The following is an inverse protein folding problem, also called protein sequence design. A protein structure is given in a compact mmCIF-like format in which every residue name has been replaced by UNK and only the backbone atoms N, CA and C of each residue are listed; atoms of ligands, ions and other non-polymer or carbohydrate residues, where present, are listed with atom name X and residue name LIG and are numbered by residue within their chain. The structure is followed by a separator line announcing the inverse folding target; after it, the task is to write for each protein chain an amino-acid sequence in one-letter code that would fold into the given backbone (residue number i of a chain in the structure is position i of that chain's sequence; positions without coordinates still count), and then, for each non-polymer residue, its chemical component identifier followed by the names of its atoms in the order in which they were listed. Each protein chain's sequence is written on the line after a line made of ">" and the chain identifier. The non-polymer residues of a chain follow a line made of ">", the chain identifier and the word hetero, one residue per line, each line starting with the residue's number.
data_IF_969556779306
#
_entry.id   IF_969556779306
#
_cell.length_a   1.000
_cell.length_b   1.000
_cell.length_c   1.000
_cell.angle_alpha   90.00
_cell.angle_beta   90.00
_cell.angle_gamma   90.00
#
_symmetry.space_group_name_H-M   'P 1'
#
loop_
_entity.id
_entity.type
_entity.pdbx_description
1 polymer ?
#
# COMPACT_ATOMS: atom_id res chain seq x y z
N UNK A 1 7.88 25.00 -19.69
CA UNK A 1 7.66 23.53 -20.05
C UNK A 1 6.48 23.09 -19.00
N UNK A 2 5.42 22.99 -19.36
CA UNK A 2 4.53 22.08 -18.46
C UNK A 2 4.72 21.04 -18.19
N UNK A 3 4.52 20.58 -16.89
CA UNK A 3 4.73 18.96 -16.37
C UNK A 3 3.68 18.42 -17.08
N UNK A 4 4.07 17.19 -17.55
CA UNK A 4 3.62 16.25 -17.96
C UNK A 4 2.30 15.88 -17.52
N UNK A 5 2.67 15.03 -16.14
CA UNK A 5 1.27 14.73 -15.41
C UNK A 5 -0.19 15.92 -15.28
N UNK A 6 0.42 16.76 -15.81
CA UNK A 6 -0.93 18.01 -16.46
C UNK A 6 -1.51 17.51 -17.65
N UNK A 7 -0.83 17.13 -18.39
CA UNK A 7 -1.38 16.89 -20.19
C UNK A 7 -1.27 15.43 -20.45
N UNK A 8 -0.87 14.26 -19.41
CA UNK A 8 -1.07 13.26 -20.05
C UNK A 8 -2.35 12.13 -19.86
N UNK A 9 -2.99 11.28 -20.36
CA UNK A 9 -4.23 10.37 -19.89
C UNK A 9 -2.90 9.12 -18.95
N UNK A 10 -3.61 8.98 -17.56
CA UNK A 10 -3.61 8.00 -16.81
C UNK A 10 -4.23 6.34 -16.90
N UNK A 11 -4.09 5.24 -16.91
CA UNK A 11 -4.81 4.17 -17.08
C UNK A 11 -4.57 3.51 -15.91
N UNK A 12 -5.62 2.79 -14.91
CA UNK A 12 -5.64 2.39 -14.34
C UNK A 12 -5.72 0.97 -14.81
N UNK A 13 -5.06 0.28 -13.55
CA UNK A 13 -4.67 -1.12 -13.81
C UNK A 13 -5.15 -1.88 -12.78
N UNK A 14 -5.87 -2.91 -12.42
CA UNK A 14 -6.18 -3.54 -11.28
C UNK A 14 -5.43 -4.91 -11.56
N UNK A 15 -4.21 -5.29 -11.09
CA UNK A 15 -3.48 -5.86 -11.52
C UNK A 15 -3.63 -7.26 -11.27
N UNK A 16 -4.46 -8.48 -10.34
CA UNK A 16 -5.15 -9.83 -10.58
C UNK A 16 -6.14 -9.22 -11.61
N UNK A 17 -6.95 -8.59 -11.99
CA UNK A 17 -7.98 -8.73 -13.48
C UNK A 17 -7.31 -8.16 -14.42
N UNK A 18 -6.37 -8.13 -14.72
CA UNK A 18 -5.84 -7.56 -15.69
C UNK A 18 -5.35 -8.12 -16.92
N UNK A 19 -4.16 -9.06 -16.90
CA UNK A 19 -3.76 -10.27 -17.10
C UNK A 19 -2.86 -11.24 -16.96
N UNK A 20 -3.31 -12.35 -16.86
CA UNK A 20 -2.57 -13.75 -16.22
C UNK A 20 -1.58 -14.09 -17.49
N UNK A 21 -0.28 -14.11 -16.95
CA UNK A 21 0.76 -14.86 -17.98
C UNK A 21 1.17 -16.18 -17.56
N UNK A 22 0.86 -16.52 -16.57
CA UNK A 22 1.28 -17.77 -16.19
C UNK A 22 0.19 -18.81 -16.03
N UNK A 23 -0.78 -18.65 -16.47
CA UNK A 23 -1.96 -19.58 -16.06
C UNK A 23 -2.89 -19.94 -15.23
N UNK A 24 -2.37 -19.12 -13.50
CA UNK A 24 -2.50 -20.10 -12.11
C UNK A 24 -3.98 -19.33 -11.83
N UNK A 25 -4.69 -18.10 -13.12
CA UNK A 25 -5.90 -17.61 -12.36
C UNK A 25 -5.80 -15.97 -12.70
N UNK A 26 -4.79 -15.64 -12.05
CA UNK A 26 -4.33 -14.31 -11.43
C UNK A 26 -3.67 -13.50 -12.18
N UNK A 27 -3.78 -12.37 -12.56
CA UNK A 27 -3.09 -10.92 -12.98
C UNK A 27 -1.52 -10.96 -12.36
N UNK A 28 -0.56 -10.12 -13.18
CA UNK A 28 0.76 -10.47 -12.81
C UNK A 28 1.71 -9.24 -13.71
N UNK A 29 2.51 -8.88 -13.01
CA UNK A 29 3.40 -7.83 -13.80
C UNK A 29 3.57 -8.12 -15.21
N UNK A 30 4.28 -9.39 -15.67
CA UNK A 30 4.53 -9.60 -17.08
C UNK A 30 3.19 -9.92 -17.85
N UNK A 31 2.41 -10.28 -17.04
CA UNK A 31 1.12 -9.85 -18.25
C UNK A 31 0.82 -8.19 -18.60
N UNK A 32 0.76 -7.13 -17.16
CA UNK A 32 1.09 -6.02 -18.04
C UNK A 32 2.27 -5.67 -18.66
N UNK A 33 3.39 -6.11 -18.96
CA UNK A 33 4.24 -5.87 -19.84
C UNK A 33 3.97 -6.40 -21.03
N UNK A 34 3.29 -7.52 -21.17
CA UNK A 34 2.87 -8.15 -22.62
C UNK A 34 1.53 -7.20 -23.02
N UNK A 35 0.93 -6.20 -22.56
CA UNK A 35 -0.04 -5.28 -22.53
C UNK A 35 0.55 -4.21 -23.19
N UNK A 36 1.11 -3.27 -22.97
CA UNK A 36 1.98 -2.34 -22.76
C UNK A 36 1.72 -1.59 -24.28
N UNK A 37 1.77 -2.47 -25.55
CA UNK A 37 1.57 -2.38 -26.46
C UNK A 37 0.28 -1.68 -27.12
N UNK A 38 -0.52 -2.69 -26.58
CA UNK A 38 -2.23 -2.06 -26.76
C UNK A 38 -2.39 -1.13 -26.15
N UNK A 39 -1.92 -0.87 -24.41
CA UNK A 39 -1.86 0.67 -24.27
C UNK A 39 -1.75 2.08 -24.97
N UNK A 40 -0.46 1.61 -25.49
CA UNK A 40 -0.25 2.84 -26.51
C UNK A 40 -1.34 2.93 -27.67
N UNK A 41 -2.21 1.75 -28.18
CA UNK A 41 -2.93 1.82 -28.98
C UNK A 41 -4.44 2.57 -28.85
N UNK A 42 -4.84 2.06 -27.68
CA UNK A 42 -5.91 2.15 -26.75
C UNK A 42 -6.67 3.88 -27.31
N UNK A 43 -5.95 4.93 -27.02
CA UNK A 43 -6.46 6.35 -27.15
C UNK A 43 -4.76 6.73 -27.03
N UNK A 44 -3.45 6.65 -26.74
CA UNK A 44 -2.36 7.42 -26.73
C UNK A 44 -2.11 7.26 -25.20
N UNK A 45 -2.55 6.37 -24.25
CA UNK A 45 -2.11 6.31 -22.77
C UNK A 45 -0.57 6.65 -22.92
N UNK A 46 -0.27 7.88 -21.83
CA UNK A 46 1.29 7.96 -21.92
C UNK A 46 1.70 7.63 -20.33
N UNK A 47 0.20 7.01 -19.46
CA UNK A 47 0.52 6.89 -18.06
C UNK A 47 -0.27 5.94 -17.21
N UNK A 48 0.47 5.22 -17.07
CA UNK A 48 -0.35 3.78 -16.25
C UNK A 48 -0.12 3.62 -14.69
N UNK A 49 -1.07 3.97 -13.78
CA UNK A 49 -1.63 3.62 -12.48
C UNK A 49 -1.40 2.33 -12.27
N UNK A 50 -0.89 1.40 -11.38
CA UNK A 50 -1.06 0.34 -10.55
C UNK A 50 -1.27 0.43 -9.10
N UNK A 51 -2.57 -0.36 -9.04
CA UNK A 51 -2.84 -0.97 -8.10
C UNK A 51 -2.07 -1.79 -7.36
N UNK A 52 -2.05 -1.59 -5.38
CA UNK A 52 -0.96 -2.29 -4.64
C UNK A 52 -0.75 -3.44 -5.21
N UNK A 53 1.28 -3.97 -5.56
CA UNK A 53 1.52 -5.33 -5.79
C UNK A 53 2.39 -5.66 -4.96
N UNK A 54 2.64 -4.75 -3.24
CA UNK A 54 3.20 -5.28 -2.59
C UNK A 54 2.96 -6.92 -1.83
N UNK A 55 3.93 -7.45 -1.30
CA UNK A 55 3.40 -8.10 0.04
C UNK A 55 2.30 -7.74 0.80
N UNK A 56 1.17 -8.89 0.55
CA UNK A 56 0.00 -8.25 1.45
C UNK A 56 -0.78 -9.68 1.91
N UNK A 57 -1.17 -9.99 3.03
CA UNK A 57 -2.22 -10.94 3.25
C UNK A 57 -4.03 -10.98 2.55
N UNK A 58 -3.94 -10.07 1.47
CA UNK A 58 -4.73 -9.93 0.85
C UNK A 58 -6.39 -9.25 1.20
N UNK A 59 -6.43 -9.33 2.75
CA UNK A 59 -7.38 -8.98 3.57
C UNK A 59 -8.31 -7.79 3.32
N UNK A 60 -7.66 -6.99 2.17
CA UNK A 60 -8.37 -5.61 1.72
C UNK A 60 -7.59 -6.10 -0.29
N UNK A 61 -7.50 -7.07 -0.47
CA UNK A 61 -6.87 -7.33 -2.29
C UNK A 61 -5.63 -6.26 -2.27
N UNK A 62 -4.53 -6.00 -1.60
CA UNK A 62 -3.14 -5.77 -1.19
C UNK A 62 -3.39 -4.10 -0.72
N UNK A 63 -4.70 -3.79 -0.19
CA UNK A 63 -3.78 -2.10 0.23
C UNK A 63 -3.69 -2.86 2.15
N UNK A 64 -3.86 -3.76 2.61
CA UNK A 64 -3.13 -3.90 3.41
C UNK A 64 -1.74 -5.04 3.53
N UNK A 65 -0.96 -3.71 3.30
CA UNK A 65 0.49 -4.00 3.39
C UNK A 65 1.16 -4.64 4.29
N UNK A 66 1.79 -5.78 3.75
CA UNK A 66 3.02 -6.30 4.88
C UNK A 66 4.59 -6.39 4.97
N UNK A 67 4.91 -6.08 3.68
CA UNK A 67 6.07 -5.40 3.19
C UNK A 67 6.15 -4.52 2.12
N UNK A 68 6.33 -2.86 2.41
CA UNK A 68 6.53 -2.43 1.46
C UNK A 68 7.52 -2.32 0.46
N UNK A 69 8.56 -3.00 0.64
CA UNK A 69 9.97 -3.21 -0.06
C UNK A 69 9.86 -4.59 -1.26
N UNK A 70 9.16 -4.97 -1.20
CA UNK A 70 8.91 -6.30 -1.73
C UNK A 70 7.65 -6.72 -2.53
N UNK A 71 7.65 -6.90 -3.67
CA UNK A 71 6.57 -7.32 -4.73
C UNK A 71 6.26 -8.89 -3.81
N UNK A 72 4.66 -8.58 -4.08
CA UNK A 72 3.82 -10.13 -3.80
C UNK A 72 4.17 -10.77 -4.67
N UNK A 73 3.95 -12.06 -4.35
CA UNK A 73 4.89 -13.71 -5.08
C UNK A 73 3.34 -13.75 -5.99
N UNK A 74 2.17 -13.70 -5.60
CA UNK A 74 1.38 -13.51 -6.77
C UNK A 74 1.49 -13.14 -8.14
N UNK A 75 2.18 -11.79 -7.95
CA UNK A 75 2.12 -10.54 -9.18
C UNK A 75 3.44 -10.52 -10.07
N UNK A 76 4.88 -11.89 -9.17
CA UNK A 76 5.57 -11.82 -9.91
C UNK A 76 7.04 -11.52 -8.79
N UNK A 77 8.00 -10.86 -9.04
CA UNK A 77 8.96 -10.48 -7.96
C UNK A 77 9.79 -8.91 -8.49
N UNK A 78 10.37 -8.70 -7.95
CA UNK A 78 11.60 -7.15 -8.20
C UNK A 78 11.93 -7.14 -9.35
N UNK A 79 12.76 -8.22 -10.02
CA UNK A 79 13.09 -8.52 -11.06
C UNK A 79 12.35 -8.08 -12.33
N UNK A 80 10.92 -8.80 -12.19
CA UNK A 80 9.76 -8.53 -13.08
C UNK A 80 9.28 -7.24 -13.26
N UNK A 81 9.22 -6.81 -12.10
CA UNK A 81 8.55 -5.06 -11.40
C UNK A 81 9.57 -4.20 -12.31
N UNK A 82 10.89 -4.35 -12.20
CA UNK A 82 12.22 -3.65 -12.95
C UNK A 82 11.87 -3.61 -14.69
N UNK A 83 11.79 -4.53 -14.71
CA UNK A 83 11.84 -5.17 -16.16
C UNK A 83 10.28 -4.21 -17.13
N UNK A 84 9.14 -4.65 -15.95
CA UNK A 84 8.28 -3.88 -16.60
C UNK A 84 8.27 -1.97 -16.32
N UNK A 85 8.84 -1.68 -15.49
CA UNK A 85 9.42 0.10 -15.68
C UNK A 85 10.25 0.34 -17.29
N UNK A 86 11.10 -0.52 -16.86
CA UNK A 86 11.72 -0.56 -18.37
C UNK A 86 11.30 -0.43 -19.68
N UNK A 87 10.24 -1.45 -19.75
CA UNK A 87 9.36 -1.95 -20.91
C UNK A 87 8.38 -0.65 -21.21
N UNK A 88 7.71 -0.17 -20.14
CA UNK A 88 7.02 1.17 -19.97
C UNK A 88 7.82 2.04 -20.28
N UNK A 89 8.75 2.62 -20.16
CA UNK A 89 9.87 4.20 -20.17
C UNK A 89 10.06 3.36 -21.66
N UNK A 90 10.40 2.49 -22.44
CA UNK A 90 10.92 2.80 -24.16
C UNK A 90 9.82 3.12 -24.32
N UNK A 91 8.35 2.98 -23.92
CA UNK A 91 7.27 3.19 -25.11
C UNK A 91 7.15 4.40 -24.67
N UNK A 92 7.57 5.15 -23.70
CA UNK A 92 7.48 6.67 -23.23
C UNK A 92 5.90 6.70 -21.89
N UNK A 93 5.62 5.42 -21.33
CA UNK A 93 4.69 5.00 -20.64
C UNK A 93 4.89 5.48 -19.64
N UNK A 94 4.49 6.53 -18.51
CA UNK A 94 4.84 6.76 -17.18
C UNK A 94 4.30 5.66 -16.39
N UNK A 95 4.69 5.66 -15.34
CA UNK A 95 4.20 4.32 -14.25
C UNK A 95 4.11 5.09 -12.98
N UNK A 96 2.65 5.26 -12.60
CA UNK A 96 2.86 5.68 -10.97
C UNK A 96 1.78 4.26 -10.14
N UNK A 97 2.03 4.30 -9.13
CA UNK A 97 1.75 3.43 -8.21
C UNK A 97 0.95 3.60 -6.74
N UNK A 98 0.03 2.96 -6.39
CA UNK A 98 -0.48 3.07 -5.19
C UNK A 98 0.27 2.91 -3.86
N UNK A 99 0.15 3.92 -3.43
CA UNK A 99 1.31 4.41 -2.03
C UNK A 99 -0.10 3.89 -0.68
N UNK A 100 -0.08 2.88 0.16
CA UNK A 100 -0.90 3.08 1.00
C UNK A 100 -0.34 3.10 2.31
N UNK A 101 -0.09 4.50 2.94
CA UNK A 101 0.67 4.90 4.03
C UNK A 101 -0.15 5.32 5.19
N UNK A 102 -1.93 5.21 5.28
CA UNK A 102 -2.47 5.38 6.42
C UNK A 102 -2.07 4.45 7.04
N UNK A 103 -1.55 3.33 6.82
CA UNK A 103 -2.02 1.83 7.58
C UNK A 103 -1.20 0.77 6.73
N UNK A 104 -0.57 -0.31 7.81
CA UNK A 104 -0.49 -1.68 7.43
C UNK A 104 -1.07 -2.59 7.81
N UNK A 105 -0.89 -3.65 7.01
CA UNK A 105 -1.38 -4.95 7.86
C UNK A 105 -0.77 -5.00 9.58
N UNK A 106 -1.64 -6.04 9.98
CA UNK A 106 -1.01 -6.78 11.32
C UNK A 106 0.05 -7.62 10.96
N UNK A 107 0.23 -7.84 9.89
CA UNK A 107 1.51 -8.83 9.92
C UNK A 107 2.28 -8.00 9.54
N UNK A 108 2.80 -6.75 9.29
CA UNK A 108 3.56 -6.01 9.16
C UNK A 108 4.89 -5.97 10.19
N UNK A 109 5.53 -6.29 9.64
CA UNK A 109 7.20 -6.39 10.82
C UNK A 109 7.02 -5.06 12.00
N UNK A 110 6.71 -3.62 11.35
CA UNK A 110 6.45 -2.28 12.50
C UNK A 110 5.60 -2.98 13.65
N UNK A 111 4.32 -3.51 12.85
CA UNK A 111 3.27 -3.16 13.81
C UNK A 111 3.56 -4.59 14.35
N UNK A 112 3.92 -5.42 14.29
CA UNK A 112 4.49 -6.88 15.44
C UNK A 112 5.13 -6.87 15.94
N UNK A 113 6.32 -5.84 15.89
CA UNK A 113 7.14 -5.05 16.81
C UNK A 113 6.56 -4.25 18.33
N UNK A 114 5.91 -3.12 17.70
CA UNK A 114 4.79 -2.22 18.30
C UNK A 114 3.72 -2.98 18.78
N UNK A 115 3.54 -4.36 19.22
CA UNK A 115 2.70 -4.88 19.94
C UNK A 115 3.04 -5.81 20.75
N UNK A 116 4.67 -5.56 20.60
CA UNK A 116 5.42 -6.54 21.58
C UNK A 116 5.02 -6.54 23.09
N UNK A 117 5.20 -4.73 23.14
CA UNK A 117 5.63 -4.12 24.80
C UNK A 117 5.21 -3.07 24.44
N UNK A 118 4.51 -2.16 25.71
CA UNK A 118 4.02 -0.51 25.63
C UNK A 118 5.46 -0.22 25.71
N UNK A 119 6.68 -0.42 25.77
CA UNK A 119 8.40 0.29 25.84
C UNK A 119 8.97 -0.78 24.64
N UNK A 120 8.39 -0.86 23.69
CA UNK A 120 8.83 -0.91 22.29
C UNK A 120 9.14 0.33 21.86
N UNK A 121 10.49 0.21 21.64
CA UNK A 121 10.64 1.61 20.34
C UNK A 121 9.37 2.05 19.06
N UNK A 122 9.25 0.54 18.40
CA UNK A 122 8.04 1.35 17.64
C UNK A 122 6.47 1.30 17.81
N UNK A 123 6.23 1.11 19.60
CA UNK A 123 4.85 1.31 20.29
C UNK A 123 4.16 2.22 19.58
N UNK A 124 4.79 3.76 19.18
CA UNK A 124 4.40 4.69 18.91
C UNK A 124 4.33 4.86 17.77
N UNK A 125 4.57 3.97 17.33
CA UNK A 125 4.24 3.95 15.38
C UNK A 125 3.43 3.82 14.96
N UNK A 126 1.89 3.31 16.30
CA UNK A 126 0.83 3.44 15.75
C UNK A 126 -0.07 4.10 16.84
N UNK A 127 -1.32 4.12 16.69
CA UNK A 127 -2.40 4.75 17.11
C UNK A 127 -3.15 3.79 18.16
N UNK A 128 -2.21 4.00 20.05
CA UNK A 128 -2.30 2.87 21.05
C UNK A 128 -3.38 3.76 22.16
N UNK A 129 -4.00 3.47 22.71
CA UNK A 129 -5.77 4.23 23.85
C UNK A 129 -5.71 2.91 24.46
N UNK A 130 -6.07 3.17 25.80
CA UNK A 130 -6.36 2.33 26.96
C UNK A 130 -7.92 2.72 26.89
N UNK A 131 -8.41 1.26 27.75
CA UNK A 131 -9.87 1.68 28.09
C UNK A 131 -10.32 2.78 28.44
N UNK A 132 -11.29 3.99 28.09
CA UNK A 132 -12.12 5.01 28.94
C UNK A 132 -13.82 4.64 29.35
N UNK A 133 -13.98 3.38 29.20
CA UNK A 133 -15.89 3.73 29.67
C UNK A 133 -15.80 1.89 30.10
N UNK A 134 -16.00 1.66 30.70
CA UNK A 134 -16.38 1.10 31.31
C UNK A 134 -15.87 -0.83 30.44
N UNK A 135 -14.85 -0.78 30.69
CA UNK A 135 -13.95 -2.03 29.53
C UNK A 135 -14.21 -1.71 28.26
N UNK A 136 -14.86 -0.73 27.49
CA UNK A 136 -15.05 -0.30 26.32
C UNK A 136 -13.76 0.38 25.22
N UNK A 137 -14.08 0.59 24.18
CA UNK A 137 -12.87 1.25 23.39
C UNK A 137 -12.94 2.78 24.03
N UNK A 138 -12.20 2.84 23.45
CA UNK A 138 -11.59 4.90 23.92
C UNK A 138 -12.14 6.27 23.39
N UNK A 139 -13.54 5.93 22.66
CA UNK A 139 -14.21 6.24 21.65
C UNK A 139 -15.56 5.81 20.82
N UNK A 140 -16.00 6.72 20.17
CA UNK A 140 -17.34 5.93 19.63
C UNK A 140 -17.17 5.98 18.23
N UNK A 141 -16.03 5.74 17.49
CA UNK A 141 -15.18 5.87 16.06
C UNK A 141 -15.26 4.38 15.63
N UNK A 142 -16.17 4.39 14.29
CA UNK A 142 -16.46 3.42 13.20
C UNK A 142 -15.28 3.25 12.64
N UNK A 143 -15.58 1.92 12.02
CA UNK A 143 -14.62 1.72 10.92
C UNK A 143 -15.03 1.54 9.65
N UNK A 144 -14.53 1.83 8.90
CA UNK A 144 -15.45 1.89 7.53
C UNK A 144 -15.75 0.66 6.93
N UNK A 145 -15.44 -0.10 7.22
CA UNK A 145 -15.70 -1.35 6.89
C UNK A 145 -16.79 -2.11 8.53
N UNK A 146 -17.61 -1.72 9.33
CA UNK A 146 -18.29 -1.56 9.83
C UNK A 146 -17.83 -1.77 11.16
N UNK A 147 -18.62 -1.96 12.49
CA UNK A 147 -17.95 -1.92 13.80
C UNK A 147 -17.33 -0.78 14.31
N UNK A 148 -16.33 -1.18 15.72
CA UNK A 148 -15.84 -0.37 15.69
C UNK A 148 -14.41 0.00 15.12
N UNK A 149 -13.60 1.30 15.09
CA UNK A 149 -12.36 1.71 14.69
C UNK A 149 -11.29 0.89 15.79
N UNK A 150 -11.73 0.51 16.76
CA UNK A 150 -10.75 0.12 17.83
C UNK A 150 -10.70 -1.06 18.22
N UNK A 151 -9.40 -2.17 18.01
CA UNK A 151 -9.86 -3.16 18.66
C UNK A 151 -8.88 -3.83 19.50
N UNK A 152 -9.47 -4.45 21.03
CA UNK A 152 -8.60 -4.71 22.19
C UNK A 152 -7.51 -5.70 21.42
N UNK A 153 -6.21 -5.26 22.23
CA UNK A 153 -4.73 -6.03 22.62
C UNK A 153 -4.88 -6.77 23.81
N UNK A 154 -5.24 -8.14 23.52
CA UNK A 154 -4.95 -8.47 25.10
C UNK A 154 -3.17 -8.46 26.09
N UNK A 155 -2.65 -8.89 25.08
CA UNK A 155 -1.16 -8.84 25.38
C UNK A 155 -0.24 -6.96 26.16
N UNK A 156 -1.32 -6.20 25.60
CA UNK A 156 -0.99 -4.91 26.12
C UNK A 156 -1.83 -4.47 26.97
N UNK A 157 -2.82 -4.79 27.05
CA UNK A 157 -4.27 -4.09 27.43
C UNK A 157 -4.36 -2.75 26.89
N UNK A 158 -4.35 -2.54 25.74
CA UNK A 158 -4.95 -1.34 25.02
C UNK A 158 -5.65 -1.63 23.88
N UNK A 159 -5.92 -0.42 23.38
CA UNK A 159 -6.86 -0.70 21.93
C UNK A 159 -5.66 -0.50 21.08
N UNK A 160 -5.64 -0.57 20.05
CA UNK A 160 -4.99 0.00 18.74
C UNK A 160 -6.59 0.15 17.97
N UNK A 161 -6.49 1.87 16.88
CA UNK A 161 -7.19 2.51 15.85
C UNK A 161 -6.87 1.24 14.52
N UNK A 162 -7.68 1.36 14.19
CA UNK A 162 -8.19 0.65 12.61
C UNK A 162 -9.48 1.40 11.78
N UNK A 163 -8.76 2.18 11.19
CA UNK A 163 -10.19 2.93 10.45
C UNK A 163 -11.07 1.92 9.24
N UNK A 164 -9.98 1.00 9.24
CA UNK A 164 -10.70 0.06 7.78
C UNK A 164 -10.75 -1.41 8.64
N UNK A 165 -10.49 -2.47 7.73
CA UNK A 165 -10.06 -3.59 8.81
C UNK A 165 -9.31 -3.54 10.03
N UNK A 166 -9.64 -4.63 10.74
CA UNK A 166 -8.94 -5.12 11.97
C UNK A 166 -7.60 -4.99 11.64
N UNK A 167 -7.49 -5.95 10.95
CA UNK A 167 -5.85 -5.84 10.15
C UNK A 167 -5.43 -5.26 9.57
N UNK A 168 -5.69 -3.78 9.28
CA UNK A 168 -5.36 -2.48 8.80
C UNK A 168 -5.08 -1.51 9.69
N UNK A 169 -3.85 -1.77 10.32
CA UNK A 169 -3.56 -0.85 11.96
C UNK A 169 -2.93 0.36 11.08
N UNK A 170 -3.79 1.87 11.82
CA UNK A 170 -3.21 3.25 11.29
C UNK A 170 -2.05 3.28 11.92
N UNK A 171 -0.92 4.08 10.90
CA UNK A 171 0.25 4.70 11.32
C UNK A 171 -0.33 5.78 12.37
N UNK A 172 0.73 5.76 13.35
CA UNK A 172 0.72 7.65 14.07
C UNK A 172 1.71 8.65 13.17
N UNK A 173 1.23 9.47 12.50
CA UNK A 173 2.02 10.24 11.60
C UNK A 173 2.30 11.18 12.13
N UNK A 174 1.83 11.67 13.74
CA UNK A 174 2.75 12.47 14.52
C UNK A 174 3.82 12.05 14.91
N UNK A 175 4.24 11.12 14.80
CA UNK A 175 5.76 10.42 14.97
C UNK A 175 6.64 10.49 13.89
N UNK A 176 7.71 11.00 14.02
CA UNK A 176 8.98 12.00 13.00
C UNK A 176 9.44 10.34 12.53
N UNK A 177 9.50 9.37 13.35
CA UNK A 177 10.55 8.58 13.04
C UNK A 177 9.26 7.70 11.68
N UNK A 178 8.50 7.60 11.75
CA UNK A 178 6.93 7.29 10.98
C UNK A 178 7.36 7.98 9.44
N UNK A 179 7.78 9.18 9.74
CA UNK A 179 7.18 10.20 8.62
C UNK A 179 9.07 9.71 7.43
N UNK A 180 9.85 9.80 8.70
CA UNK A 180 10.65 9.04 7.66
C UNK A 180 10.99 7.83 7.38
N UNK A 181 10.23 6.97 7.68
CA UNK A 181 10.21 5.63 6.95
C UNK A 181 9.22 5.92 5.91
N UNK A 182 8.77 6.46 6.11
CA UNK A 182 7.44 6.14 4.86
C UNK A 182 8.75 6.79 3.30
N UNK A 183 9.03 8.14 4.36
CA UNK A 183 9.84 8.89 2.78
C UNK A 183 10.84 7.90 2.55
N UNK A 184 11.22 6.63 3.29
CA UNK A 184 12.74 5.50 2.69
C UNK A 184 11.71 4.97 1.80
N UNK A 185 10.25 4.63 2.15
CA UNK A 185 9.69 3.62 1.58
C UNK A 185 9.50 4.12 -0.02
N UNK A 186 9.17 5.41 -0.33
CA UNK A 186 8.80 6.54 -1.67
C UNK A 186 9.94 6.17 -1.74
N UNK A 187 11.28 6.81 -1.22
CA UNK A 187 12.38 6.82 -2.50
C UNK A 187 12.82 5.69 -2.83
N UNK A 188 12.60 4.36 -2.50
CA UNK A 188 13.08 3.39 -2.55
C UNK A 188 12.28 3.03 -4.19
N UNK A 189 11.47 3.04 -4.04
CA UNK A 189 10.44 3.01 -5.11
C UNK A 189 11.02 4.10 -6.17
N UNK A 190 10.47 5.68 -6.15
CA UNK A 190 11.53 6.67 -6.83
C UNK A 190 12.73 5.88 -7.45
N UNK A 191 13.74 4.94 -7.15
CA UNK A 191 14.77 4.80 -6.88
C UNK A 191 15.09 3.64 -7.76
N UNK A 192 13.49 2.67 -8.12
CA UNK A 192 13.19 2.06 -8.82
C UNK A 192 12.68 2.56 -10.40
N UNK A 193 12.69 3.73 -10.24
CA UNK A 193 11.98 4.02 -11.81
C UNK A 193 10.70 4.56 -11.53
N UNK A 194 9.99 4.24 -10.67
CA UNK A 194 8.69 4.82 -10.34
C UNK A 194 8.40 6.56 -10.78
N UNK A 195 7.76 6.68 -11.30
CA UNK A 195 7.18 8.55 -11.95
C UNK A 195 6.21 9.22 -10.83
N UNK A 196 5.73 8.57 -10.11
CA UNK A 196 4.84 9.15 -9.40
C UNK A 196 4.17 8.04 -8.36
N UNK A 197 3.17 8.68 -6.98
CA UNK A 197 2.32 7.92 -6.38
C UNK A 197 0.73 8.26 -6.42
N UNK A 198 0.11 7.23 -6.49
CA UNK A 198 -1.64 7.76 -6.14
C UNK A 198 -1.08 7.51 -4.91
N UNK A 199 -1.82 8.28 -4.19
CA UNK A 199 -1.69 8.49 -2.47
C UNK A 199 -3.09 7.27 -1.73
N UNK A 200 -3.40 6.84 -1.19
CA UNK A 200 -4.47 6.39 -0.57
C UNK A 200 -4.80 6.87 0.28
N UNK A 201 -5.83 7.33 0.68
CA UNK A 201 -6.17 7.90 2.11
C UNK A 201 -5.20 8.40 2.89
N UNK A 202 -4.95 10.10 2.11
CA UNK A 202 -4.61 10.91 2.65
C UNK A 202 -5.09 11.26 4.21
N UNK A 203 -5.79 11.12 5.07
CA UNK A 203 -6.68 11.92 5.89
C UNK A 203 -6.88 10.99 6.89
N UNK A 204 -5.74 11.12 7.77
CA UNK A 204 -5.86 10.89 9.38
C UNK A 204 -5.35 11.74 9.91
#
# INVERSE_FOLDING_TARGET
>A
MTSWWKEIVFYEIYIPSYFDSNNDGIGDLKGIGQKLDYLKELGGVEGIWLTPFYSSPKVDNGYDIADYYQVDADYGDMADFEQLIEAAHDRGIKVIVDMVLNHTSNQHEWFRESKKSRDNKKRDWYIWEPSTNNDGPPNNWESFFGGSAWEYDSMTGEYYYNAFAKEQVDLNWSNENVKEAVFDVLRFWLDKGVDGFRLMSLIS
#
